data_IF_771569110225
#
_entry.id   IF_771569110225
#
_cell.length_a   1.000
_cell.length_b   1.000
_cell.length_c   1.000
_cell.angle_alpha   90.00
_cell.angle_beta   90.00
_cell.angle_gamma   90.00
#
_symmetry.space_group_name_H-M   'P 1'
#
loop_
_entity.id
_entity.type
_entity.pdbx_description
1 polymer ?
#
# COMPACT_ATOMS: atom_id res chain seq x y z
N UNK A 1 -18.43 18.61 -16.99
CA UNK A 1 -17.53 18.00 -15.47
C UNK A 1 -17.24 19.23 -14.50
N UNK A 2 -17.80 18.61 -13.32
CA UNK A 2 -17.30 19.85 -12.37
C UNK A 2 -15.61 19.43 -11.64
N UNK A 3 -14.57 20.53 -12.26
CA UNK A 3 -13.97 20.67 -11.49
C UNK A 3 -13.92 21.17 -9.56
N UNK A 4 -13.61 19.99 -9.19
CA UNK A 4 -13.29 20.02 -7.01
C UNK A 4 -11.87 20.48 -7.19
N UNK A 5 -12.22 21.74 -6.49
CA UNK A 5 -10.58 22.43 -5.90
C UNK A 5 -9.82 21.61 -5.13
N UNK A 6 -8.95 20.90 -5.48
CA UNK A 6 -8.23 19.94 -4.58
C UNK A 6 -7.50 21.07 -3.74
N UNK A 7 -7.79 22.34 -3.71
CA UNK A 7 -7.06 23.03 -2.44
C UNK A 7 -7.49 23.13 -0.91
N UNK A 8 -8.72 21.75 -0.98
CA UNK A 8 -9.51 21.64 0.76
C UNK A 8 -9.54 19.90 0.87
N UNK A 9 -8.67 19.64 1.44
CA UNK A 9 -9.04 18.26 2.20
C UNK A 9 -10.08 17.85 2.74
N UNK A 10 -11.23 17.11 2.01
CA UNK A 10 -12.43 17.02 2.88
C UNK A 10 -12.22 17.00 4.10
N UNK A 11 -13.30 17.75 4.70
CA UNK A 11 -13.64 17.06 6.29
C UNK A 11 -13.25 15.43 6.66
N UNK A 12 -12.22 14.93 7.31
CA UNK A 12 -11.84 13.56 7.32
C UNK A 12 -10.96 12.83 6.83
N UNK A 13 -9.96 13.59 5.90
CA UNK A 13 -8.81 13.44 5.01
C UNK A 13 -7.36 13.21 5.75
N UNK A 14 -7.37 12.36 6.57
CA UNK A 14 -6.31 12.15 7.23
C UNK A 14 -4.90 11.74 6.22
N UNK A 15 -3.87 12.93 6.24
CA UNK A 15 -2.52 12.43 5.89
C UNK A 15 -2.06 11.80 6.73
N UNK A 16 -1.36 10.34 6.15
CA UNK A 16 -0.59 9.24 6.74
C UNK A 16 0.75 9.50 6.18
N UNK A 17 1.59 10.08 6.62
CA UNK A 17 3.01 9.91 6.42
C UNK A 17 3.99 8.74 6.85
N UNK A 18 4.44 8.06 5.79
CA UNK A 18 4.71 6.99 5.81
C UNK A 18 6.63 7.31 5.86
N UNK A 19 7.20 6.46 6.88
CA UNK A 19 8.53 6.40 7.28
C UNK A 19 9.11 4.88 6.18
N UNK A 20 9.03 4.72 4.75
CA UNK A 20 10.39 4.06 4.45
C UNK A 20 11.37 3.83 4.30
N UNK A 21 12.38 2.63 4.73
CA UNK A 21 13.60 2.66 4.84
C UNK A 21 13.84 1.45 3.95
N UNK A 22 15.34 1.37 3.29
CA UNK A 22 15.85 0.47 2.51
C UNK A 22 15.71 -0.87 3.34
N UNK A 23 15.59 -0.66 4.67
CA UNK A 23 15.84 -2.21 5.62
C UNK A 23 14.09 -2.61 5.44
N UNK A 24 13.41 -1.70 5.72
CA UNK A 24 11.85 -1.99 5.79
C UNK A 24 11.31 -2.50 4.83
N UNK A 25 11.34 -1.57 3.40
CA UNK A 25 11.31 -1.72 2.21
C UNK A 25 11.88 -3.19 1.71
N UNK A 26 12.69 -4.11 1.29
CA UNK A 26 13.40 -5.22 0.62
C UNK A 26 12.36 -6.43 1.33
N UNK A 27 12.00 -6.93 2.67
CA UNK A 27 11.15 -7.97 2.80
C UNK A 27 10.05 -7.62 2.10
N UNK A 28 9.44 -6.48 2.33
CA UNK A 28 7.78 -6.29 2.04
C UNK A 28 8.03 -6.75 0.29
N UNK A 29 8.41 -6.04 -0.39
CA UNK A 29 8.75 -6.30 -1.83
C UNK A 29 8.99 -7.81 -2.01
N UNK A 30 9.86 -8.59 -1.48
CA UNK A 30 10.33 -10.06 -1.51
C UNK A 30 8.82 -10.91 -1.45
N UNK A 31 7.80 -10.36 -0.01
CA UNK A 31 6.57 -11.19 0.16
C UNK A 31 5.70 -10.53 -0.94
N UNK A 32 5.83 -9.29 -1.53
CA UNK A 32 4.91 -9.12 -2.45
C UNK A 32 5.04 -9.80 -3.78
N UNK A 33 6.27 -10.12 -4.30
CA UNK A 33 7.09 -10.48 -5.65
C UNK A 33 5.93 -12.45 -5.52
N UNK A 34 6.71 -12.58 -4.39
CA UNK A 34 6.03 -14.08 -4.00
C UNK A 34 4.45 -14.38 -3.91
N UNK A 35 3.75 -13.64 -3.59
CA UNK A 35 2.47 -13.23 -3.65
C UNK A 35 1.85 -13.42 -5.05
N UNK A 36 2.37 -12.18 -5.63
CA UNK A 36 2.23 -12.22 -7.01
C UNK A 36 2.41 -13.20 -7.79
N UNK A 37 3.30 -13.96 -7.84
CA UNK A 37 3.41 -15.59 -8.14
C UNK A 37 1.88 -16.74 -8.03
N UNK A 38 1.83 -16.76 -6.66
CA UNK A 38 0.65 -17.02 -6.25
C UNK A 38 -0.35 -16.67 -6.99
N UNK A 39 -0.79 -15.55 -7.42
CA UNK A 39 -1.69 -15.08 -7.91
C UNK A 39 -1.91 -15.19 -9.20
N UNK A 40 -0.58 -15.75 -10.43
CA UNK A 40 -0.85 -16.16 -11.28
C UNK A 40 -1.03 -17.80 -11.13
N UNK A 41 -1.67 -18.51 -10.64
CA UNK A 41 -2.54 -19.74 -10.45
C UNK A 41 -4.19 -19.04 -11.12
N UNK A 42 -4.49 -19.70 -11.88
CA UNK A 42 -5.93 -19.93 -12.13
C UNK A 42 -6.84 -19.85 -10.84
N UNK A 43 -6.46 -20.38 -9.60
CA UNK A 43 -7.65 -20.63 -9.12
C UNK A 43 -7.31 -19.10 -7.95
N UNK A 44 -6.17 -18.91 -8.16
CA UNK A 44 -5.86 -17.65 -6.77
C UNK A 44 -6.23 -16.10 -7.71
N UNK A 45 -7.11 -15.26 -7.64
CA UNK A 45 -7.17 -14.00 -8.45
C UNK A 45 -7.22 -12.65 -7.59
N UNK A 46 -7.24 -12.73 -6.58
CA UNK A 46 -7.49 -12.15 -5.37
C UNK A 46 -6.76 -12.53 -4.25
N UNK A 47 -5.69 -11.29 -3.30
CA UNK A 47 -5.31 -11.57 -1.74
C UNK A 47 -5.45 -10.23 -1.29
N UNK A 48 -5.71 -10.83 -0.29
CA UNK A 48 -6.49 -9.84 0.86
C UNK A 48 -4.95 -9.23 1.75
N UNK A 49 -4.55 -8.03 1.49
CA UNK A 49 -3.56 -7.28 2.50
C UNK A 49 -4.27 -6.38 3.40
N UNK A 50 -3.62 -6.95 4.72
CA UNK A 50 -3.96 -6.15 5.16
C UNK A 50 -2.74 -4.97 6.14
N UNK A 51 -3.12 -4.01 6.25
CA UNK A 51 -2.43 -3.07 6.48
C UNK A 51 -2.58 -2.13 7.69
N UNK A 52 -1.97 -2.53 8.89
CA UNK A 52 -2.52 -1.77 10.38
C UNK A 52 -1.19 -0.40 10.15
N UNK A 53 -2.49 0.41 10.29
CA UNK A 53 -2.11 1.99 10.50
C UNK A 53 -1.77 2.63 11.91
N UNK A 54 -0.69 3.23 12.43
CA UNK A 54 -0.29 3.44 13.32
C UNK A 54 -0.16 5.22 13.65
N UNK A 55 -1.88 5.72 14.03
CA UNK A 55 -1.55 7.19 14.53
C UNK A 55 -0.10 7.69 15.17
N UNK A 56 0.89 8.20 14.33
CA UNK A 56 1.96 8.85 15.30
C UNK A 56 1.93 9.44 16.46
N UNK A 57 0.59 10.36 16.30
CA UNK A 57 0.76 11.11 17.20
C UNK A 57 -0.48 10.82 18.52
N UNK A 58 -1.07 10.02 18.19
CA UNK A 58 -1.78 9.29 19.48
C UNK A 58 -1.83 7.74 19.40
N UNK A 59 -1.25 7.19 21.01
CA UNK A 59 -1.20 5.47 21.34
C UNK A 59 -2.49 4.76 20.99
N UNK A 60 -3.69 5.29 20.84
CA UNK A 60 -4.76 5.20 20.42
C UNK A 60 -5.33 4.47 19.32
N UNK A 61 -4.86 5.28 18.40
CA UNK A 61 -4.99 5.09 17.46
C UNK A 61 -4.71 4.04 15.97
N UNK A 62 -4.67 2.99 16.21
CA UNK A 62 -4.19 1.91 15.14
C UNK A 62 -5.64 1.60 14.15
N UNK A 63 -5.35 1.77 13.25
CA UNK A 63 -6.48 2.17 12.11
C UNK A 63 -6.18 0.45 11.38
N UNK A 64 -6.71 -0.92 11.28
CA UNK A 64 -6.43 -1.84 9.95
C UNK A 64 -7.70 -1.52 8.41
N UNK A 65 -6.94 -1.44 7.83
CA UNK A 65 -7.48 -1.75 6.67
C UNK A 65 -7.56 -2.83 5.72
N UNK A 66 -8.31 -2.91 4.84
CA UNK A 66 -8.19 -4.64 4.64
C UNK A 66 -8.14 -3.87 2.87
N UNK A 67 -7.77 -4.65 2.17
CA UNK A 67 -7.64 -4.54 0.80
C UNK A 67 -7.33 -5.58 -0.12
N UNK A 68 -8.65 -5.70 -0.83
CA UNK A 68 -8.46 -6.66 -2.33
C UNK A 68 -7.74 -6.55 -3.50
N UNK A 69 -7.05 -7.09 -3.81
CA UNK A 69 -5.99 -6.92 -4.83
C UNK A 69 -6.00 -7.71 -5.81
N UNK A 70 -5.60 -7.43 -6.82
CA UNK A 70 -5.30 -8.77 -7.96
C UNK A 70 -4.44 -8.65 -8.29
N UNK A 71 -3.57 -9.35 -9.34
CA UNK A 71 -2.30 -9.50 -9.84
C UNK A 71 -1.69 -8.47 -10.35
N UNK A 72 -2.70 -7.78 -11.15
CA UNK A 72 -2.28 -6.51 -12.35
C UNK A 72 -1.99 -5.31 -11.46
N UNK A 73 -3.30 -4.94 -10.22
CA UNK A 73 -2.87 -3.93 -9.12
C UNK A 73 -1.85 -4.70 -7.82
N UNK A 74 -1.07 -5.69 -7.60
CA UNK A 74 -0.30 -6.14 -7.16
C UNK A 74 1.21 -5.70 -7.52
N UNK A 75 1.08 -5.76 -8.63
CA UNK A 75 2.67 -6.11 -9.93
C UNK A 75 2.37 -4.65 -10.11
N UNK A 76 1.45 -3.47 -10.54
CA UNK A 76 1.51 -2.11 -10.60
C UNK A 76 2.60 -1.81 -8.75
N UNK A 77 1.68 -1.90 -7.64
CA UNK A 77 2.25 -1.68 -6.15
C UNK A 77 3.90 -1.88 -6.30
N UNK A 78 4.34 -3.24 -6.85
CA UNK A 78 5.29 -4.06 -6.93
C UNK A 78 6.67 -2.73 -7.67
N UNK A 79 6.11 -2.70 -8.62
CA UNK A 79 6.92 -1.66 -10.06
C UNK A 79 6.85 -0.12 -9.12
N UNK A 80 6.11 0.23 -8.52
CA UNK A 80 6.17 1.69 -7.43
C UNK A 80 7.07 1.58 -6.71
N UNK A 81 7.27 0.49 -5.80
CA UNK A 81 7.40 0.05 -4.46
C UNK A 81 9.40 0.21 -4.92
N UNK A 82 9.82 -0.89 -5.95
CA UNK A 82 10.88 -0.89 -6.67
C UNK A 82 11.42 0.57 -6.80
N UNK A 83 10.85 1.46 -7.49
CA UNK A 83 11.21 2.80 -8.20
C UNK A 83 11.42 3.54 -6.50
N UNK A 84 10.81 3.48 -5.75
CA UNK A 84 10.68 3.91 -4.23
C UNK A 84 12.50 3.31 -3.68
N UNK A 85 12.10 2.15 -3.61
CA UNK A 85 13.77 1.59 -3.46
C UNK A 85 15.15 2.17 -3.70
N UNK A 86 14.77 2.04 -5.46
CA UNK A 86 15.68 2.85 -5.60
C UNK A 86 16.38 4.16 -5.85
N UNK A 87 15.56 4.97 -5.17
CA UNK A 87 15.50 6.52 -4.87
C UNK A 87 15.98 6.66 -3.44
N UNK A 88 16.02 5.42 -2.21
CA UNK A 88 16.09 5.53 -0.98
C UNK A 88 17.93 5.06 -0.61
#
# INVERSE_FOLDING_TARGET
MKLQDYGKSPPGERNVQFRVTRVTLEPMLKSMVDISQQLAVPVNRVVVINLKLQDTKTSSGETEVKFNVCKDTLGSMLRSMNFTRDQL
#
